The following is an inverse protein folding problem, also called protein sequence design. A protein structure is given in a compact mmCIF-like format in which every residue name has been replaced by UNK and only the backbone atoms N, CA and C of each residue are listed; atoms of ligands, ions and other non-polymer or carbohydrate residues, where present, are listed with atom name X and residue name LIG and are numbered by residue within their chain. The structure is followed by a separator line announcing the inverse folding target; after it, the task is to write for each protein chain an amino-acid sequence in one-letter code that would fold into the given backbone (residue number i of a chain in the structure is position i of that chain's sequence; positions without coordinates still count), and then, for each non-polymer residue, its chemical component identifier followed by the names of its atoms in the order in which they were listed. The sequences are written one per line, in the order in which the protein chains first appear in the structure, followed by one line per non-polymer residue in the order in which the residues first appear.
data_IF_100295186329
#
_entry.id   IF_100295186329
#
_cell.length_a   1.000
_cell.length_b   1.000
_cell.length_c   1.000
_cell.angle_alpha   90.00
_cell.angle_beta   90.00
_cell.angle_gamma   90.00
#
_symmetry.space_group_name_H-M   'P 1'
#
loop_
_entity.id
_entity.type
_entity.pdbx_description
1 polymer ?
#
# COMPACT_ATOMS: atom_id res chain seq x y z
N UNK A 1 -7.50 2.54 -13.67
CA UNK A 1 -8.99 3.11 -13.40
C UNK A 1 -9.34 4.14 -12.50
N UNK A 2 -10.19 5.09 -13.02
CA UNK A 2 -9.63 6.16 -12.14
C UNK A 2 -10.18 6.22 -10.44
N UNK A 3 -9.95 6.96 -9.76
CA UNK A 3 -10.68 7.52 -8.07
C UNK A 3 -11.68 8.92 -8.67
N UNK A 4 -13.04 8.30 -7.80
CA UNK A 4 -14.15 9.21 -7.68
C UNK A 4 -13.79 10.25 -7.28
N UNK A 5 -14.34 11.69 -7.25
CA UNK A 5 -13.94 12.56 -6.85
C UNK A 5 -15.52 12.90 -5.73
N UNK A 6 -15.37 13.17 -4.73
CA UNK A 6 -15.70 13.01 -3.04
C UNK A 6 -16.97 13.28 -3.13
N UNK A 7 -17.57 13.83 -3.79
CA UNK A 7 -18.96 13.97 -4.26
C UNK A 7 -19.71 13.02 -5.13
N UNK A 8 -19.07 12.06 -5.75
CA UNK A 8 -19.31 10.96 -6.59
C UNK A 8 -19.17 10.07 -5.80
N UNK A 9 -18.46 9.47 -4.94
CA UNK A 9 -18.04 8.56 -4.02
C UNK A 9 -19.49 8.18 -3.18
N UNK A 10 -19.38 9.81 -2.44
CA UNK A 10 -20.52 9.47 -1.66
C UNK A 10 -21.97 9.48 -2.08
N UNK A 11 -22.33 9.70 -3.13
CA UNK A 11 -23.72 9.57 -3.95
C UNK A 11 -23.50 8.18 -4.69
N UNK A 12 -22.33 7.66 -4.93
CA UNK A 12 -22.26 6.29 -5.26
C UNK A 12 -22.89 5.51 -4.13
N UNK A 13 -21.47 5.40 -3.07
CA UNK A 13 -21.90 4.90 -1.69
C UNK A 13 -23.42 4.84 -0.90
N UNK A 14 -23.89 6.55 -1.06
CA UNK A 14 -25.91 6.50 -0.64
C UNK A 14 -26.45 5.57 -1.61
N UNK A 15 -26.38 5.99 -2.58
CA UNK A 15 -27.18 4.90 -3.31
C UNK A 15 -27.48 2.87 -3.00
N UNK A 16 -25.96 2.54 -2.59
CA UNK A 16 -25.82 0.98 -2.49
C UNK A 16 -26.28 0.71 -0.66
N UNK A 17 -25.80 2.02 0.24
CA UNK A 17 -26.25 2.07 1.45
C UNK A 17 -27.49 2.45 2.17
N UNK A 18 -28.07 3.25 1.88
CA UNK A 18 -29.63 4.05 1.87
C UNK A 18 -30.59 3.99 0.69
N UNK A 19 -30.26 3.44 -0.23
CA UNK A 19 -31.00 3.45 -1.66
C UNK A 19 -31.40 5.16 -1.64
N UNK A 20 -30.37 5.76 -1.71
CA UNK A 20 -30.73 7.41 -2.16
C UNK A 20 -29.48 8.22 -2.34
N UNK A 21 -29.54 9.06 -2.50
CA UNK A 21 -28.52 9.90 -3.18
C UNK A 21 -27.56 10.44 -2.31
N UNK A 22 -27.86 10.76 -0.98
CA UNK A 22 -27.24 11.02 0.10
C UNK A 22 -27.24 10.93 1.32
N UNK A 23 -26.76 10.65 2.15
CA UNK A 23 -26.68 9.48 3.38
C UNK A 23 -27.90 9.98 4.25
N UNK A 24 -28.15 8.90 4.99
CA UNK A 24 -29.34 9.26 5.59
C UNK A 24 -29.24 10.44 7.16
N UNK A 25 -29.96 10.94 7.93
CA UNK A 25 -29.60 11.76 8.75
C UNK A 25 -28.87 11.14 9.94
N UNK A 26 -28.06 11.53 10.18
CA UNK A 26 -27.17 10.93 11.34
C UNK A 26 -26.21 10.13 10.92
N UNK A 27 -25.97 9.92 9.74
CA UNK A 27 -25.42 8.60 8.90
C UNK A 27 -24.05 9.78 8.05
N UNK A 28 -23.92 10.62 8.16
CA UNK A 28 -23.13 11.87 7.27
C UNK A 28 -21.97 11.43 7.51
N UNK A 29 -21.34 11.85 8.97
CA UNK A 29 -19.88 11.68 9.83
C UNK A 29 -19.56 10.15 9.49
N UNK A 30 -20.10 9.23 9.28
CA UNK A 30 -20.15 7.89 9.04
C UNK A 30 -19.20 7.36 7.68
N UNK A 31 -20.87 8.24 7.06
CA UNK A 31 -20.23 8.15 5.22
C UNK A 31 -19.10 8.65 4.94
N UNK A 32 -18.95 10.05 5.78
CA UNK A 32 -17.42 10.79 5.46
C UNK A 32 -16.38 9.97 5.81
N UNK A 33 -15.93 8.83 6.81
CA UNK A 33 -15.48 8.20 7.43
C UNK A 33 -14.95 6.89 6.52
N UNK A 34 -15.88 6.46 5.90
CA UNK A 34 -15.66 5.75 4.78
C UNK A 34 -15.45 6.18 3.93
N UNK A 35 -16.03 7.15 3.20
CA UNK A 35 -15.05 7.75 1.86
C UNK A 35 -13.59 7.99 1.96
N UNK A 36 -12.94 8.00 3.28
CA UNK A 36 -11.50 8.58 3.62
C UNK A 36 -11.16 7.51 3.58
N UNK A 37 -11.10 6.24 4.04
CA UNK A 37 -10.73 4.75 3.82
C UNK A 37 -10.94 4.33 2.47
N UNK A 38 -12.27 4.49 1.47
CA UNK A 38 -12.29 3.54 0.28
C UNK A 38 -11.18 4.54 -0.97
N UNK A 39 -10.60 6.06 -0.60
CA UNK A 39 -10.18 6.91 -1.43
C UNK A 39 -11.03 6.64 -2.35
N UNK A 40 -12.19 6.75 -2.53
CA UNK A 40 -12.84 6.98 -4.11
C UNK A 40 -12.38 5.89 -4.89
N UNK A 41 -12.30 4.93 -4.70
CA UNK A 41 -12.40 3.78 -5.38
C UNK A 41 -13.67 3.24 -5.35
N UNK A 42 -14.24 3.03 -6.99
CA UNK A 42 -15.65 3.16 -6.96
C UNK A 42 -16.07 1.68 -6.61
N UNK A 43 -15.56 0.65 -6.67
CA UNK A 43 -15.41 -0.90 -6.34
C UNK A 43 -15.60 -0.64 -4.60
N UNK A 44 -14.29 -0.26 -4.08
CA UNK A 44 -14.61 -0.20 -2.68
C UNK A 44 -15.61 0.16 -2.11
N UNK A 45 -16.19 1.30 -2.42
CA UNK A 45 -17.14 2.40 -2.03
C UNK A 45 -18.37 1.39 -2.74
N UNK A 46 -18.95 0.50 -3.49
CA UNK A 46 -19.26 0.08 -3.86
C UNK A 46 -19.57 -1.10 -2.62
N UNK A 47 -18.62 -1.98 -2.37
CA UNK A 47 -18.28 -2.92 -1.48
C UNK A 47 -19.11 -2.72 -0.33
N UNK A 48 -18.54 -1.31 0.53
CA UNK A 48 -18.34 -1.11 1.39
C UNK A 48 -20.04 -0.53 1.55
N UNK A 49 -20.34 0.13 0.76
CA UNK A 49 -22.29 0.63 0.27
C UNK A 49 -23.10 -0.74 0.51
N UNK A 50 -23.39 -1.92 0.21
CA UNK A 50 -23.84 -2.75 0.14
C UNK A 50 -23.70 -3.84 1.49
N UNK A 51 -22.67 -3.69 1.97
CA UNK A 51 -21.68 -4.19 3.45
C UNK A 51 -22.86 -4.12 4.50
N UNK A 52 -22.71 -2.54 4.40
CA UNK A 52 -23.58 -1.86 5.76
C UNK A 52 -25.10 -1.43 5.50
N UNK A 53 -25.07 -1.62 4.18
CA UNK A 53 -26.66 -1.56 3.84
C UNK A 53 -27.34 -2.04 4.74
N UNK A 54 -28.74 -1.04 5.55
CA UNK A 54 -30.42 -2.09 6.33
C UNK A 54 -29.02 -2.30 7.97
N UNK A 55 -27.77 -2.05 8.55
CA UNK A 55 -27.54 -2.17 9.55
C UNK A 55 -27.40 -0.77 10.70
N UNK A 56 -27.19 -1.34 12.06
CA UNK A 56 -27.61 -0.36 12.91
C UNK A 56 -26.23 0.61 13.43
N UNK A 57 -26.47 1.33 13.22
CA UNK A 57 -24.98 2.84 13.83
C UNK A 57 -24.09 2.01 14.55
N UNK A 58 -24.59 1.14 15.26
CA UNK A 58 -23.41 0.58 16.45
C UNK A 58 -22.82 -0.18 15.19
N UNK A 59 -23.11 -0.88 14.26
CA UNK A 59 -22.61 -1.74 13.86
C UNK A 59 -21.62 -1.49 12.94
N UNK A 60 -22.31 -0.18 12.02
CA UNK A 60 -21.00 0.90 11.32
C UNK A 60 -19.99 1.23 11.92
N UNK A 61 -20.67 2.05 13.35
CA UNK A 61 -18.93 2.46 14.10
C UNK A 61 -18.52 1.37 14.36
N UNK A 62 -18.68 -0.22 14.59
CA UNK A 62 -17.55 -1.13 14.97
C UNK A 62 -17.50 -1.54 13.42
N UNK A 63 -17.80 -1.57 12.88
CA UNK A 63 -16.64 -2.06 11.28
C UNK A 63 -15.47 -0.90 10.35
N UNK A 64 -16.24 0.63 11.30
CA UNK A 64 -15.65 1.56 10.51
C UNK A 64 -14.56 1.05 11.32
N UNK A 65 -14.71 1.57 12.71
CA UNK A 65 -13.20 1.38 13.37
C UNK A 65 -12.20 0.50 13.22
N UNK A 66 -12.72 -1.41 13.24
CA UNK A 66 -12.09 -2.25 12.58
C UNK A 66 -11.35 -1.60 11.72
N UNK A 67 -12.11 -0.99 10.31
CA UNK A 67 -11.41 -0.85 8.76
C UNK A 67 -10.02 0.69 9.30
N UNK A 68 -10.38 1.23 10.44
CA UNK A 68 -9.79 2.42 11.04
C UNK A 68 -8.05 2.08 11.50
N UNK A 69 -8.77 0.73 12.12
CA UNK A 69 -7.24 0.41 12.78
C UNK A 69 -6.56 -0.44 12.22
N UNK A 70 -6.92 -0.83 10.92
CA UNK A 70 -5.92 -1.20 9.66
C UNK A 70 -5.02 0.05 9.14
N UNK A 71 -5.55 1.50 9.32
CA UNK A 71 -4.92 2.37 9.12
C UNK A 71 -4.19 3.11 10.23
N UNK A 72 -4.60 2.60 11.30
CA UNK A 72 -4.29 3.71 12.45
C UNK A 72 -3.28 4.18 12.43
N UNK A 73 -3.23 5.06 13.15
CA UNK A 73 -2.03 6.48 13.58
C UNK A 73 -1.23 5.73 14.51
N UNK A 74 -1.25 4.72 15.42
CA UNK A 74 -0.55 4.21 16.48
C UNK A 74 0.23 2.89 15.55
N UNK A 75 0.31 2.55 14.78
CA UNK A 75 0.90 1.75 13.51
C UNK A 75 1.49 2.89 12.90
N UNK A 76 1.60 4.44 12.59
CA UNK A 76 2.07 4.74 12.15
C UNK A 76 3.47 5.53 12.69
N UNK A 77 3.09 5.95 14.16
CA UNK A 77 3.92 5.89 15.29
C UNK A 77 5.42 4.93 15.33
N UNK A 78 4.95 3.64 15.26
CA UNK A 78 5.38 2.51 15.43
C UNK A 78 6.48 2.21 14.31
N UNK A 79 6.08 2.95 12.93
CA UNK A 79 6.63 2.74 11.69
C UNK A 79 7.74 3.35 11.40
N UNK A 80 7.73 4.74 12.04
CA UNK A 80 8.65 6.22 11.98
C UNK A 80 10.13 5.88 12.51
N UNK A 81 9.84 4.94 13.18
CA UNK A 81 10.94 4.22 14.08
C UNK A 81 11.91 2.77 13.00
N UNK A 82 11.65 2.28 12.42
CA UNK A 82 12.05 1.49 11.42
C UNK A 82 12.64 1.70 10.46
N UNK A 83 13.90 1.36 10.79
CA UNK A 83 15.22 0.97 10.03
C UNK A 83 15.71 0.39 9.07
N UNK A 84 14.92 -0.77 9.18
CA UNK A 84 15.17 -2.10 8.88
C UNK A 84 13.76 -3.25 8.31
N UNK A 85 13.73 -3.91 7.82
CA UNK A 85 13.15 -5.03 7.06
C UNK A 85 13.78 -6.41 6.46
N UNK A 86 13.51 -7.48 7.06
CA UNK A 86 14.09 -8.50 7.05
C UNK A 86 13.21 -9.73 6.93
N UNK A 87 12.61 -10.43 5.55
CA UNK A 87 11.87 -11.02 5.48
C UNK A 87 11.89 -12.30 4.90
N UNK A 88 11.75 -13.54 5.08
CA UNK A 88 11.71 -15.07 4.78
C UNK A 88 10.87 -15.29 3.49
N UNK A 89 10.86 -14.82 2.14
CA UNK A 89 9.74 -15.08 0.90
C UNK A 89 9.20 -16.68 1.12
N UNK A 90 10.44 -17.69 1.51
CA UNK A 90 10.51 -19.14 1.79
C UNK A 90 8.69 -19.16 2.24
N UNK A 91 8.50 -18.77 3.65
CA UNK A 91 7.66 -18.91 4.35
C UNK A 91 6.51 -17.86 4.31
N UNK A 92 6.48 -17.36 3.61
CA UNK A 92 4.94 -16.35 3.20
C UNK A 92 4.66 -17.05 2.29
N UNK A 93 2.96 -16.95 1.94
CA UNK A 93 2.53 -17.64 0.85
C UNK A 93 2.67 -16.46 -0.44
N UNK A 94 1.98 -15.20 -0.52
CA UNK A 94 1.79 -13.83 -1.16
C UNK A 94 1.81 -12.83 -0.23
N UNK A 95 2.70 -12.01 -1.31
CA UNK A 95 2.85 -10.50 -0.36
C UNK A 95 1.80 -9.45 -1.62
N UNK A 96 1.29 -8.63 -1.56
CA UNK A 96 0.48 -7.83 -2.15
C UNK A 96 1.64 -6.03 -2.12
N UNK A 97 2.02 -5.55 -2.20
CA UNK A 97 2.77 -4.80 -1.70
C UNK A 97 1.86 -3.11 -2.73
N UNK A 98 1.44 -2.36 -1.66
CA UNK A 98 0.80 -1.13 -2.52
C UNK A 98 2.32 0.03 -3.02
N UNK A 99 2.32 0.47 -3.84
CA UNK A 99 3.34 1.17 -4.49
C UNK A 99 3.79 2.26 -3.83
N UNK A 100 2.82 2.40 -2.24
CA UNK A 100 2.81 3.28 -0.87
C UNK A 100 3.26 3.04 0.04
N UNK A 101 3.56 1.85 -0.21
CA UNK A 101 3.60 1.20 1.18
C UNK A 101 4.47 1.38 2.46
N UNK A 102 5.73 1.73 1.23
CA UNK A 102 7.01 2.30 2.55
C UNK A 102 7.55 3.92 2.79
N UNK A 103 6.45 4.80 2.51
CA UNK A 103 6.10 6.02 2.82
C UNK A 103 6.40 6.85 4.02
N UNK A 104 5.42 5.46 4.81
CA UNK A 104 5.19 5.03 6.08
C UNK A 104 6.16 5.02 7.10
N UNK A 105 7.46 4.49 6.60
CA UNK A 105 8.30 4.38 7.06
C UNK A 105 9.90 5.61 6.86
N UNK A 106 9.97 6.46 7.26
CA UNK A 106 10.85 7.61 6.60
C UNK A 106 12.39 7.24 7.33
N UNK A 107 12.41 6.37 8.12
CA UNK A 107 13.49 6.00 8.60
C UNK A 107 14.65 4.38 8.04
N UNK A 108 13.59 4.19 7.21
CA UNK A 108 14.04 2.80 6.35
C UNK A 108 15.58 2.87 5.91
N UNK A 109 16.45 1.72 6.09
CA UNK A 109 17.72 2.12 5.71
C UNK A 109 17.85 0.70 4.79
N UNK A 110 17.34 -0.24 5.47
CA UNK A 110 18.00 -1.56 5.11
C UNK A 110 16.83 -2.66 4.67
N UNK A 111 16.48 -2.74 3.33
CA UNK A 111 15.32 -3.70 3.52
C UNK A 111 15.88 -5.46 2.55
N UNK A 112 15.95 -6.37 3.25
CA UNK A 112 15.78 -8.01 2.68
C UNK A 112 15.32 -8.54 3.07
N UNK A 113 14.79 -8.98 1.25
CA UNK A 113 13.81 -10.36 1.33
C UNK A 113 14.48 -11.19 0.43
N UNK A 114 14.54 -12.23 1.13
CA UNK A 114 15.88 -13.47 0.91
C UNK A 114 14.44 -14.79 0.93
N UNK A 115 15.30 -16.06 0.36
CA UNK A 115 14.44 -17.09 0.55
C UNK A 115 15.20 -18.26 0.84
N UNK A 116 14.79 -18.63 1.77
CA UNK A 116 15.72 -19.94 2.48
C UNK A 116 14.74 -21.41 1.46
N UNK A 117 14.00 -20.96 0.08
CA UNK A 117 13.84 -22.55 -0.43
C UNK A 117 13.77 -22.03 -1.82
N UNK A 118 14.40 -22.64 -2.37
CA UNK A 118 14.26 -22.63 -3.92
C UNK A 118 12.68 -22.63 -5.03
N UNK A 119 11.67 -23.26 -4.25
CA UNK A 119 10.10 -22.86 -4.53
C UNK A 119 10.22 -21.67 -5.78
N UNK A 120 10.91 -21.78 -7.06
CA UNK A 120 11.24 -20.21 -7.71
C UNK A 120 9.46 -20.06 -8.25
N UNK A 121 8.77 -19.54 -7.79
CA UNK A 121 7.03 -18.67 -7.78
C UNK A 121 7.95 -17.30 -6.98
N UNK A 122 7.88 -16.32 -8.17
CA UNK A 122 7.76 -15.18 -7.25
C UNK A 122 6.31 -14.51 -6.50
N UNK A 123 6.45 -14.79 -4.79
CA UNK A 123 5.68 -14.67 -4.38
C UNK A 123 4.89 -13.29 -3.61
N UNK A 124 5.79 -12.25 -4.76
CA UNK A 124 6.02 -10.64 -4.58
C UNK A 124 4.97 -10.33 -5.70
N UNK A 125 3.79 -9.48 -5.33
CA UNK A 125 2.86 -9.11 -6.58
C UNK A 125 2.88 -7.24 -5.80
N UNK A 126 3.71 -7.02 -7.24
CA UNK A 126 3.54 -5.20 -7.56
C UNK A 126 3.45 -5.00 -8.80
N UNK A 127 2.88 -3.99 -8.84
CA UNK A 127 2.81 -3.67 -10.43
C UNK A 127 3.97 -2.31 -11.14
N UNK A 128 4.14 -1.27 -10.13
CA UNK A 128 4.94 0.05 -10.03
C UNK A 128 5.19 -0.34 -8.59
N UNK A 129 6.64 0.48 -8.26
CA UNK A 129 6.89 0.50 -7.17
C UNK A 129 7.48 2.68 -7.08
N UNK A 130 7.23 2.86 -6.63
CA UNK A 130 7.60 4.79 -6.83
C UNK A 130 6.98 5.33 -5.55
N UNK A 131 7.77 4.57 -4.58
CA UNK A 131 7.39 4.89 -3.12
C UNK A 131 8.73 5.82 -2.27
N UNK A 132 8.12 7.36 -2.51
CA UNK A 132 9.00 8.01 -1.72
C UNK A 132 9.98 7.79 -0.69
N UNK A 133 9.54 6.97 0.75
CA UNK A 133 10.47 6.23 1.04
C UNK A 133 11.40 5.23 0.57
N UNK A 134 11.23 4.78 -0.29
CA UNK A 134 12.93 4.31 -0.90
C UNK A 134 14.17 5.00 -1.16
N UNK A 135 14.10 6.38 -1.16
CA UNK A 135 15.14 7.40 -1.01
C UNK A 135 15.69 7.45 -0.28
N UNK A 136 15.57 6.68 0.57
CA UNK A 136 16.85 6.56 2.17
C UNK A 136 18.00 5.12 1.99
N UNK A 137 17.14 3.78 1.36
CA UNK A 137 17.49 2.98 1.52
C UNK A 137 18.61 2.71 1.07
N UNK A 138 19.62 2.28 2.23
CA UNK A 138 20.93 2.08 1.72
C UNK A 138 21.78 0.74 1.24
N UNK A 139 20.49 -0.42 1.72
CA UNK A 139 20.60 -1.84 1.76
C UNK A 139 19.52 -2.50 1.12
N UNK A 140 19.52 -2.81 -0.05
CA UNK A 140 18.62 -3.59 -0.78
C UNK A 140 18.94 -4.71 -1.37
N UNK A 141 18.58 -5.83 -0.82
CA UNK A 141 18.86 -7.34 -0.90
C UNK A 141 17.20 -7.94 -1.37
N UNK A 142 16.55 -8.04 -2.63
CA UNK A 142 15.31 -8.78 -2.60
C UNK A 142 15.29 -9.70 -3.78
N UNK A 143 15.31 -10.60 -2.93
CA UNK A 143 14.98 -12.10 -3.81
C UNK A 143 13.98 -12.14 -4.81
N UNK A 144 13.72 -12.55 -5.75
CA UNK A 144 12.55 -12.43 -6.77
C UNK A 144 11.96 -11.41 -6.90
N UNK A 145 13.10 -10.38 -7.22
CA UNK A 145 12.10 -8.79 -7.58
C UNK A 145 11.66 -8.77 -8.52
N UNK A 146 10.13 -8.04 -8.61
CA UNK A 146 9.01 -8.41 -9.69
C UNK A 146 8.95 -7.67 -10.62
N UNK A 147 9.36 -6.54 -10.18
CA UNK A 147 9.85 -5.45 -11.36
C UNK A 147 10.73 -5.44 -12.43
N UNK A 148 10.46 -5.00 -13.73
CA UNK A 148 11.68 -4.96 -14.68
C UNK A 148 12.93 -3.85 -14.71
N UNK A 149 12.87 -3.08 -13.65
CA UNK A 149 13.78 -2.12 -13.25
C UNK A 149 13.08 -1.45 -11.94
N UNK A 150 14.44 -1.00 -11.04
CA UNK A 150 14.28 -0.65 -10.06
C UNK A 150 13.83 0.72 -9.77
N UNK A 151 13.26 1.34 -8.97
CA UNK A 151 12.44 2.68 -8.38
C UNK A 151 13.14 3.27 -8.60
N UNK A 152 12.69 4.74 -9.35
CA UNK A 152 13.42 5.44 -9.74
C UNK A 152 14.17 6.56 -9.04
N UNK A 153 13.00 6.51 -7.97
CA UNK A 153 13.26 7.55 -6.65
C UNK A 153 14.33 6.71 -5.73
N UNK A 154 14.91 5.30 -5.88
CA UNK A 154 15.94 5.09 -4.96
C UNK A 154 17.15 5.62 -5.38
N UNK A 155 17.77 6.18 -4.05
CA UNK A 155 19.41 6.79 -4.85
C UNK A 155 20.51 5.90 -4.67
N UNK A 156 21.10 6.21 -5.97
CA UNK A 156 22.15 5.60 -6.01
C UNK A 156 23.32 5.93 -5.64
N UNK A 157 23.08 7.27 -5.23
CA UNK A 157 24.75 7.80 -4.13
C UNK A 157 24.40 7.10 -2.96
N UNK A 158 22.99 6.74 -2.60
CA UNK A 158 22.86 6.60 -0.71
C UNK A 158 23.39 5.02 -0.78
N UNK A 159 23.06 4.29 -1.48
CA UNK A 159 23.19 2.78 -1.84
C UNK A 159 24.50 2.23 -1.81
N UNK A 160 24.71 1.46 -0.89
CA UNK A 160 25.88 1.03 -0.19
C UNK A 160 25.69 -0.92 -1.05
N UNK A 161 24.52 -1.25 -0.68
CA UNK A 161 24.43 -2.54 -1.07
C UNK A 161 23.41 -2.78 -2.30
N UNK A 162 23.61 -3.33 -3.45
CA UNK A 162 22.34 -3.98 -4.20
C UNK A 162 22.66 -5.50 -4.64
N UNK A 163 21.51 -6.38 -4.11
CA UNK A 163 21.55 -7.39 -4.46
C UNK A 163 19.75 -7.58 -4.88
N UNK A 164 19.57 -8.55 -6.26
CA UNK A 164 18.53 -8.24 -6.63
C UNK A 164 18.54 -10.08 -7.41
N UNK A 165 18.87 -11.08 -6.68
CA UNK A 165 18.59 -12.24 -6.81
C UNK A 165 17.44 -12.83 -7.40
N UNK A 166 17.53 -13.60 -8.14
CA UNK A 166 16.20 -14.31 -9.25
C UNK A 166 15.32 -13.47 -9.42
N UNK A 167 15.61 -12.00 -10.05
CA UNK A 167 14.74 -11.29 -10.51
C UNK A 167 14.53 -10.90 -11.82
N UNK A 168 13.46 -10.19 -12.13
CA UNK A 168 12.88 -9.78 -13.46
C UNK A 168 14.19 -8.17 -14.20
N UNK A 169 14.68 -7.84 -13.30
CA UNK A 169 15.60 -6.57 -13.77
C UNK A 169 16.21 -6.86 -15.10
N UNK A 170 15.63 -6.06 -16.20
CA UNK A 170 16.13 -5.98 -17.29
C UNK A 170 16.75 -4.79 -17.72
N UNK A 171 16.93 -3.55 -16.51
CA UNK A 171 17.32 -2.27 -16.92
C UNK A 171 17.48 -1.97 -14.93
N UNK A 172 18.55 -1.17 -14.70
CA UNK A 172 18.83 -0.96 -13.70
C UNK A 172 17.79 0.17 -13.41
N UNK A 173 18.10 1.52 -14.17
CA UNK A 173 17.43 2.43 -14.10
C UNK A 173 16.44 2.78 -14.74
N UNK A 174 15.30 3.71 -15.04
CA UNK A 174 14.59 3.83 -16.00
C UNK A 174 15.16 5.51 -16.42
N UNK A 175 16.19 5.75 -17.24
CA UNK A 175 17.09 7.39 -17.35
C UNK A 175 18.42 7.37 -17.15
N UNK A 176 19.37 8.55 -17.18
CA UNK A 176 20.22 8.30 -16.97
C UNK A 176 20.77 8.56 -15.22
N UNK A 177 21.37 7.67 -14.45
CA UNK A 177 21.93 7.75 -13.46
C UNK A 177 23.12 8.39 -12.92
N UNK A 178 23.42 9.58 -13.29
CA UNK A 178 25.09 9.92 -12.98
C UNK A 178 25.42 9.11 -11.85
N UNK A 179 26.62 8.32 -11.51
CA UNK A 179 27.11 7.56 -10.47
C UNK A 179 28.40 8.01 -10.53
N UNK A 180 28.53 9.47 -9.67
CA UNK A 180 29.49 10.19 -9.12
C UNK A 180 30.39 9.19 -8.21
N UNK A 181 31.62 8.15 -8.86
CA UNK A 181 32.83 7.83 -7.96
C UNK A 181 33.67 8.46 -7.06
#
# INVERSE_FOLDING_TARGET
MKALEYHHAIELFSRHAFKQNHPDIGYEELSSKVMKYAQGVPLAVKVLGCFLHKREKEVWESAIDKLQRILHPSILEGTEKIEGICLDMSKVKEICLNPNTFTKMPKLRFLKFYSSSFNGENKCKVSYLQDPGFGEVKYLHWYGYPLKSLPSNLSAEKLVLLEVPDSNIEQLWDGVKVCIT
#
